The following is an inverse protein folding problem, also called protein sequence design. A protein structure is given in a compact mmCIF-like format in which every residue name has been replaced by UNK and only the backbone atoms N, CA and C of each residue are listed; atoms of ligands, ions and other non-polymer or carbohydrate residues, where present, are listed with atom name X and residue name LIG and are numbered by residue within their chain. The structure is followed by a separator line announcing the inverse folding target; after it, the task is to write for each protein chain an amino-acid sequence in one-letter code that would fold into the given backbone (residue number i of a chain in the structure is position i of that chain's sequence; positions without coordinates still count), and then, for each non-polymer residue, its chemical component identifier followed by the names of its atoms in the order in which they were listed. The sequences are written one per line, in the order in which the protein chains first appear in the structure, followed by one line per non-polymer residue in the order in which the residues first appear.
data_IF_483141624015
#
_entry.id   IF_483141624015
#
_cell.length_a   1.000
_cell.length_b   1.000
_cell.length_c   1.000
_cell.angle_alpha   90.00
_cell.angle_beta   90.00
_cell.angle_gamma   90.00
#
_symmetry.space_group_name_H-M   'P 1'
#
loop_
_entity.id
_entity.type
_entity.pdbx_description
1 polymer ?
#
# COMPACT_ATOMS: atom_id res chain seq x y z
N UNK A 1 -6.04 -6.53 7.20
CA UNK A 1 -5.73 -5.45 8.73
C UNK A 1 -4.72 -4.09 8.13
N UNK A 2 -4.68 -3.24 8.71
CA UNK A 2 -3.47 -2.34 8.26
C UNK A 2 -2.85 -2.62 8.62
N UNK A 3 -1.43 -2.23 7.90
CA UNK A 3 -0.34 -2.41 7.71
C UNK A 3 0.55 -1.68 9.54
N UNK A 4 1.34 -2.66 9.79
CA UNK A 4 2.49 -1.78 11.24
C UNK A 4 3.50 -1.15 10.39
N UNK A 5 3.08 0.31 11.35
CA UNK A 5 4.62 1.11 10.72
C UNK A 5 5.42 0.86 11.67
N UNK A 6 6.89 0.59 11.19
CA UNK A 6 8.10 0.90 12.40
C UNK A 6 8.66 2.14 11.48
N UNK A 7 8.76 3.08 12.40
CA UNK A 7 9.79 4.55 12.31
C UNK A 7 11.02 4.65 13.02
N UNK A 8 11.55 3.34 13.24
CA UNK A 8 12.74 3.22 14.31
C UNK A 8 13.99 3.54 13.46
N UNK A 9 13.98 3.26 12.22
CA UNK A 9 14.77 3.20 10.98
C UNK A 9 14.81 4.75 10.22
N UNK A 10 15.82 5.28 10.14
CA UNK A 10 15.71 6.68 9.52
C UNK A 10 16.76 6.50 8.20
N UNK A 11 15.76 7.21 7.16
CA UNK A 11 17.17 7.27 6.05
C UNK A 11 18.38 8.43 6.81
N UNK A 12 19.56 8.54 6.72
CA UNK A 12 20.70 9.13 6.51
C UNK A 12 20.43 10.49 5.78
N UNK A 13 19.62 10.42 4.25
CA UNK A 13 20.05 11.73 3.27
C UNK A 13 18.28 11.84 2.99
N UNK A 14 17.75 12.75 3.55
CA UNK A 14 16.33 13.45 2.78
C UNK A 14 16.67 15.28 3.19
N UNK A 15 15.79 15.81 1.94
CA UNK A 15 15.80 16.76 1.82
C UNK A 15 15.03 17.48 3.55
N UNK A 16 14.62 19.01 3.28
CA UNK A 16 14.01 20.00 4.26
C UNK A 16 12.61 19.20 4.19
N UNK A 17 11.99 20.06 5.36
CA UNK A 17 10.59 20.16 5.87
C UNK A 17 9.71 20.36 4.53
N UNK A 18 8.19 19.80 4.39
CA UNK A 18 7.67 20.21 3.27
C UNK A 18 5.87 20.22 4.60
N UNK A 19 4.96 21.24 4.13
CA UNK A 19 3.84 21.02 4.64
C UNK A 19 3.19 19.46 3.97
N UNK A 20 2.27 18.74 4.52
CA UNK A 20 1.28 17.58 4.13
C UNK A 20 0.39 17.91 3.21
N UNK A 21 0.01 18.81 2.82
CA UNK A 21 -0.78 19.64 1.56
C UNK A 21 0.05 19.65 0.37
N UNK A 22 1.30 20.01 0.54
CA UNK A 22 2.05 20.10 -0.53
C UNK A 22 2.39 18.87 -1.36
N UNK A 23 1.94 17.46 -0.57
CA UNK A 23 1.58 16.05 -1.29
C UNK A 23 0.93 16.04 -2.19
N UNK A 24 1.47 15.87 -3.69
CA UNK A 24 0.50 15.99 -4.53
C UNK A 24 0.55 14.35 -5.08
N UNK A 25 1.62 13.60 -4.97
CA UNK A 25 1.99 12.35 -5.60
C UNK A 25 1.65 11.04 -4.66
N UNK A 26 1.44 9.82 -4.91
CA UNK A 26 2.52 8.47 -4.33
C UNK A 26 3.04 7.90 -5.65
N UNK A 27 4.51 7.48 -5.56
CA UNK A 27 5.65 7.01 -6.47
C UNK A 27 5.90 5.66 -5.96
N UNK A 28 5.31 4.73 -6.96
CA UNK A 28 5.82 3.04 -6.44
C UNK A 28 7.55 2.79 -7.26
N UNK A 29 8.40 2.69 -6.48
CA UNK A 29 9.51 1.81 -6.64
C UNK A 29 9.76 0.25 -6.60
N UNK A 30 10.60 -0.30 -7.39
CA UNK A 30 11.22 -1.50 -6.26
C UNK A 30 12.33 -1.24 -6.28
N UNK A 31 13.00 -2.56 -4.96
CA UNK A 31 14.41 -2.46 -4.70
C UNK A 31 15.34 -2.76 -5.33
N UNK A 32 15.13 -3.56 -6.77
CA UNK A 32 16.29 -4.34 -7.14
C UNK A 32 17.38 -4.54 -6.54
N UNK A 33 17.23 -5.12 -4.75
CA UNK A 33 17.82 -5.83 -4.00
C UNK A 33 17.50 -7.12 -4.48
N UNK A 34 18.34 -8.07 -4.93
CA UNK A 34 17.90 -9.83 -4.50
C UNK A 34 19.16 -10.83 -3.09
N UNK A 35 19.81 -9.65 -2.61
CA UNK A 35 20.61 -10.16 -1.82
C UNK A 35 20.26 -10.62 -0.28
N UNK A 36 20.98 -11.21 0.47
CA UNK A 36 20.69 -12.21 1.63
C UNK A 36 19.48 -10.50 2.49
N UNK A 37 19.70 -9.37 2.26
CA UNK A 37 19.10 -8.03 2.75
C UNK A 37 17.98 -7.74 2.04
N UNK A 38 17.52 -8.83 1.17
CA UNK A 38 16.27 -8.08 0.31
C UNK A 38 15.14 -8.32 0.98
N UNK A 39 14.76 -7.72 2.38
CA UNK A 39 13.66 -7.39 2.95
C UNK A 39 13.34 -5.87 3.14
N UNK A 40 12.27 -5.78 3.55
CA UNK A 40 11.98 -4.29 4.21
C UNK A 40 12.69 -3.76 5.16
N UNK A 41 12.97 -4.56 5.77
CA UNK A 41 13.97 -3.81 7.30
C UNK A 41 15.41 -3.77 6.24
N UNK A 42 16.08 -4.70 5.76
CA UNK A 42 16.70 -4.27 5.07
C UNK A 42 17.41 -3.36 4.16
N UNK A 43 16.79 -2.94 3.64
CA UNK A 43 16.70 -2.17 2.63
C UNK A 43 16.42 -0.40 3.30
N UNK A 44 15.93 -0.58 4.36
CA UNK A 44 15.63 0.72 5.33
C UNK A 44 16.77 1.06 6.41
N UNK A 45 17.83 -0.37 6.44
CA UNK A 45 18.97 0.03 6.82
C UNK A 45 20.14 0.31 6.16
N UNK A 46 19.72 -0.26 4.68
CA UNK A 46 20.71 0.41 3.43
C UNK A 46 20.35 2.24 3.45
N UNK A 47 19.20 2.76 3.60
CA UNK A 47 19.17 4.21 3.64
C UNK A 47 19.68 4.82 5.04
N UNK A 48 19.50 3.79 5.89
CA UNK A 48 20.21 4.82 7.27
C UNK A 48 21.45 4.56 7.40
N UNK A 49 22.33 3.55 6.38
CA UNK A 49 23.60 3.75 5.94
C UNK A 49 24.75 4.74 5.16
N UNK A 50 23.29 5.29 4.55
CA UNK A 50 23.79 6.47 3.28
C UNK A 50 23.54 5.65 2.10
N UNK A 51 22.84 4.59 2.02
CA UNK A 51 22.84 3.78 0.07
C UNK A 51 23.77 4.08 -0.46
N UNK A 52 24.97 3.67 0.21
CA UNK A 52 26.21 3.16 -0.20
C UNK A 52 26.69 4.38 -1.24
N UNK A 53 26.34 6.01 -0.33
CA UNK A 53 27.02 7.42 -1.08
C UNK A 53 25.87 7.83 -2.05
N UNK A 54 25.29 7.30 -2.37
CA UNK A 54 24.01 7.37 -3.33
C UNK A 54 23.49 8.81 -3.40
N UNK A 55 23.08 9.20 -1.95
CA UNK A 55 22.23 9.91 -1.40
C UNK A 55 20.87 9.83 -1.61
N UNK A 56 20.42 8.76 -1.52
CA UNK A 56 18.90 8.03 -1.81
C UNK A 56 18.59 7.86 -0.30
N UNK A 57 16.34 8.25 -0.53
CA UNK A 57 16.27 7.78 0.40
C UNK A 57 14.26 7.55 -0.22
N UNK A 58 14.08 6.52 -0.06
CA UNK A 58 12.15 6.40 0.33
C UNK A 58 11.68 7.02 1.67
N UNK A 59 10.30 7.29 1.43
CA UNK A 59 9.34 7.21 3.05
C UNK A 59 9.19 6.08 3.46
N UNK A 60 8.94 5.09 2.40
CA UNK A 60 8.56 3.77 2.57
C UNK A 60 9.38 2.49 2.26
N UNK A 61 9.34 1.81 3.07
CA UNK A 61 9.89 0.32 2.37
C UNK A 61 8.48 -1.04 3.08
N UNK A 62 8.67 -1.87 2.10
CA UNK A 62 7.40 -2.91 1.96
C UNK A 62 8.10 -4.46 1.97
N UNK A 63 7.76 -5.38 1.47
CA UNK A 63 7.88 -6.56 1.75
C UNK A 63 6.55 -7.43 2.07
N UNK A 64 7.11 -8.84 2.06
CA UNK A 64 5.94 -9.80 2.28
C UNK A 64 5.54 -9.69 3.55
N UNK A 65 6.28 -9.32 4.66
CA UNK A 65 5.73 -9.16 5.89
C UNK A 65 5.25 -7.62 6.35
N UNK A 66 4.48 -8.28 7.56
CA UNK A 66 3.32 -7.19 7.50
C UNK A 66 3.61 -5.95 8.23
N UNK A 67 4.83 -5.55 8.39
CA UNK A 67 5.36 -4.10 8.54
C UNK A 67 6.42 -3.45 7.80
N UNK A 68 5.79 -1.92 7.59
CA UNK A 68 6.08 -1.02 6.84
C UNK A 68 7.00 -0.22 7.83
N UNK A 69 8.81 -0.44 6.96
CA UNK A 69 9.45 0.66 7.58
C UNK A 69 9.28 2.26 7.01
N UNK A 70 9.10 3.09 7.76
CA UNK A 70 9.16 4.32 7.51
C UNK A 70 10.83 5.25 7.93
N UNK A 71 11.33 5.44 6.42
CA UNK A 71 12.18 5.60 6.35
C UNK A 71 12.94 7.35 6.74
N UNK A 72 11.22 8.05 6.11
CA UNK A 72 11.90 9.54 5.90
C UNK A 72 10.51 9.64 6.54
N UNK A 73 9.96 11.07 7.27
CA UNK A 73 8.87 11.56 7.81
C UNK A 73 8.49 11.47 6.40
N UNK A 74 6.63 12.08 6.59
CA UNK A 74 5.88 12.65 5.36
C UNK A 74 5.90 13.86 5.17
N UNK A 75 6.36 14.43 6.23
CA UNK A 75 6.20 16.14 6.35
C UNK A 75 7.93 16.18 5.88
N UNK A 76 8.86 15.80 5.48
CA UNK A 76 10.00 15.68 5.00
C UNK A 76 10.13 15.10 3.39
N UNK A 77 11.07 15.79 2.61
CA UNK A 77 11.21 16.00 1.44
C UNK A 77 12.05 13.72 1.37
N UNK A 78 11.79 13.00 0.76
CA UNK A 78 12.70 12.03 0.62
C UNK A 78 13.11 12.44 -1.26
N UNK A 79 14.57 11.93 -0.93
CA UNK A 79 15.08 11.57 -2.46
C UNK A 79 15.28 10.45 -2.85
N UNK A 80 14.11 10.33 -4.03
CA UNK A 80 13.49 9.32 -4.77
C UNK A 80 13.38 9.32 -6.14
N UNK A 81 12.93 10.54 -6.83
CA UNK A 81 12.56 10.52 -7.92
C UNK A 81 13.47 11.99 -8.70
N UNK A 82 15.03 12.22 -7.93
CA UNK A 82 15.46 13.41 -8.59
C UNK A 82 16.50 13.15 -9.93
N UNK A 83 16.30 11.96 -10.15
CA UNK A 83 17.19 11.37 -11.66
C UNK A 83 16.78 11.42 -12.48
N UNK A 84 16.10 12.67 -13.22
CA UNK A 84 15.04 13.51 -13.93
C UNK A 84 13.62 13.36 -14.64
N UNK A 85 13.35 13.60 -15.70
CA UNK A 85 11.63 14.55 -15.57
C UNK A 85 11.29 14.12 -17.10
N UNK A 86 11.86 12.85 -17.50
CA UNK A 86 11.38 12.70 -19.22
C UNK A 86 10.25 11.94 -18.78
N UNK A 87 9.20 11.09 -18.33
CA UNK A 87 8.21 10.87 -17.80
C UNK A 87 7.10 11.65 -18.44
N UNK A 88 6.14 11.19 -18.39
CA UNK A 88 4.93 11.35 -18.53
C UNK A 88 4.75 12.35 -17.05
N UNK A 89 5.13 12.20 -16.14
CA UNK A 89 4.43 13.08 -15.01
C UNK A 89 5.93 14.05 -14.60
N UNK A 90 7.04 14.17 -15.63
CA UNK A 90 8.13 14.52 -14.76
C UNK A 90 7.88 15.92 -14.67
N UNK A 91 7.09 16.94 -15.02
CA UNK A 91 6.85 18.25 -15.00
C UNK A 91 5.67 18.48 -13.52
N UNK A 92 4.96 17.06 -13.19
CA UNK A 92 4.36 17.28 -11.83
C UNK A 92 4.55 17.00 -10.89
N UNK A 93 5.54 15.85 -11.32
CA UNK A 93 5.51 15.35 -9.56
C UNK A 93 7.52 15.46 -9.48
N UNK A 94 7.78 15.43 -8.34
CA UNK A 94 8.92 15.70 -7.47
C UNK A 94 9.38 15.02 -6.10
N UNK A 95 10.06 15.36 -5.65
CA UNK A 95 11.01 14.87 -4.38
C UNK A 95 9.96 15.95 -3.31
N UNK A 96 9.83 16.92 -4.13
CA UNK A 96 9.46 17.98 -2.74
C UNK A 96 7.80 17.23 -3.02
N UNK A 97 6.68 16.68 -3.86
CA UNK A 97 5.35 16.96 -3.66
C UNK A 97 5.19 15.41 -4.15
N UNK A 98 5.47 14.50 -3.35
CA UNK A 98 5.46 13.06 -3.36
C UNK A 98 6.17 12.38 -2.38
N UNK A 99 5.39 11.09 -2.46
CA UNK A 99 5.48 9.98 -1.21
C UNK A 99 6.21 9.08 -1.87
N UNK A 100 7.21 8.52 -1.23
CA UNK A 100 8.01 7.44 -1.98
C UNK A 100 7.65 5.84 -1.55
N UNK A 101 6.94 4.32 -2.27
CA UNK A 101 7.40 3.55 -1.44
C UNK A 101 7.92 2.63 -2.12
N UNK A 102 8.77 1.50 -1.40
CA UNK A 102 9.88 0.83 -2.10
C UNK A 102 9.11 -0.20 -2.19
N UNK A 103 9.15 -1.06 -3.29
CA UNK A 103 8.27 -2.65 -2.86
C UNK A 103 9.72 -3.37 -2.96
N UNK A 104 10.21 -4.63 -2.10
CA UNK A 104 10.71 -5.06 -2.39
C UNK A 104 11.18 -6.35 -3.20
N UNK A 105 11.67 -6.87 -4.09
CA UNK A 105 11.77 -7.02 -5.31
C UNK A 105 12.53 -8.25 -5.27
N UNK A 106 11.94 -9.69 -5.97
CA UNK A 106 13.28 -10.54 -6.51
C UNK A 106 13.29 -10.82 -7.72
N UNK A 107 14.04 -12.04 -7.49
CA UNK A 107 14.53 -12.29 -9.11
C UNK A 107 13.92 -14.19 -9.08
N UNK A 108 13.26 -14.38 -10.59
CA UNK A 108 13.16 -15.42 -11.03
C UNK A 108 14.44 -16.46 -11.74
N UNK A 109 14.04 -18.05 -11.67
CA UNK A 109 15.25 -18.68 -12.21
C UNK A 109 16.04 -17.62 -13.43
N UNK A 110 15.85 -17.27 -14.57
CA UNK A 110 15.82 -16.38 -15.44
C UNK A 110 16.65 -15.08 -15.23
N UNK A 111 16.76 -14.44 -13.77
CA UNK A 111 17.40 -13.49 -13.44
C UNK A 111 16.08 -12.59 -13.63
N UNK A 112 14.99 -12.66 -14.00
CA UNK A 112 14.11 -11.24 -14.08
C UNK A 112 13.78 -10.77 -12.87
N UNK A 113 13.56 -9.51 -12.72
CA UNK A 113 12.83 -9.05 -11.34
C UNK A 113 11.44 -9.52 -11.24
N UNK A 114 10.75 -9.82 -10.39
CA UNK A 114 9.20 -9.66 -9.60
C UNK A 114 9.24 -9.28 -8.26
N UNK A 115 8.11 -8.74 -8.51
CA UNK A 115 7.65 -8.39 -6.94
C UNK A 115 6.59 -9.21 -6.63
N UNK A 116 6.91 -9.65 -4.92
CA UNK A 116 5.90 -10.66 -4.70
C UNK A 116 4.80 -10.05 -4.47
N UNK A 117 3.70 -11.07 -5.18
CA UNK A 117 1.69 -10.57 -4.87
C UNK A 117 1.52 -10.07 -3.59
N UNK A 118 2.20 -10.66 -2.41
CA UNK A 118 2.08 -10.41 -0.88
C UNK A 118 2.91 -8.92 -0.65
N UNK A 119 4.27 -8.49 -1.35
CA UNK A 119 4.80 -7.29 -1.10
C UNK A 119 3.52 -6.18 -1.67
N UNK A 120 2.95 -6.54 -3.09
CA UNK A 120 2.18 -5.75 -3.84
C UNK A 120 0.31 -5.50 -3.07
N UNK A 121 0.11 -6.40 -2.11
CA UNK A 121 -0.63 -6.53 -1.35
C UNK A 121 -0.60 -5.29 -0.43
N UNK A 122 0.38 -5.47 0.17
CA UNK A 122 1.10 -4.62 2.02
C UNK A 122 1.49 -3.37 1.31
N UNK A 123 1.89 -3.24 -0.21
CA UNK A 123 1.82 -1.62 -0.70
C UNK A 123 0.98 -0.81 -1.09
N UNK A 124 -0.47 -1.77 -1.37
CA UNK A 124 -1.79 -1.10 -1.55
C UNK A 124 -2.35 -0.94 -0.20
N UNK A 125 -2.57 -1.76 1.11
CA UNK A 125 -2.59 -1.50 1.97
C UNK A 125 -2.10 -0.27 2.91
N UNK A 126 -1.06 -0.07 2.58
CA UNK A 126 0.25 0.84 3.00
C UNK A 126 -0.42 2.16 1.94
N UNK A 127 -0.79 1.95 0.72
CA UNK A 127 -0.97 3.62 0.28
C UNK A 127 -2.35 3.45 0.29
N UNK A 128 -2.92 3.15 0.87
CA UNK A 128 -4.96 3.28 1.10
C UNK A 128 -4.60 4.49 2.50
N UNK A 129 -3.98 3.37 3.68
CA UNK A 129 -3.63 4.44 5.23
C UNK A 129 -2.95 5.87 4.90
N UNK A 130 -2.03 5.96 3.89
CA UNK A 130 -1.54 7.27 3.42
C UNK A 130 -2.80 8.07 2.67
N UNK A 131 -3.44 7.48 2.47
CA UNK A 131 -4.54 8.39 1.54
C UNK A 131 -5.08 9.30 2.62
N UNK A 132 -5.66 8.51 3.46
CA UNK A 132 -6.41 9.12 5.24
C UNK A 132 -5.38 10.22 5.30
N UNK A 133 -4.24 9.96 5.19
CA UNK A 133 -3.57 11.56 5.73
C UNK A 133 -3.21 12.32 5.13
N UNK A 134 -3.13 12.14 3.63
CA UNK A 134 -2.83 12.48 2.65
C UNK A 134 -3.71 13.38 1.83
N UNK A 135 -4.86 13.98 1.77
CA UNK A 135 -6.13 13.90 1.16
C UNK A 135 -5.83 15.25 -0.15
N UNK A 136 -4.52 15.49 -0.44
CA UNK A 136 -3.95 16.30 -1.37
C UNK A 136 -3.65 15.39 -2.84
N UNK A 137 -3.51 13.89 -2.32
CA UNK A 137 -3.00 13.28 -3.51
C UNK A 137 -3.76 13.08 -5.08
N UNK A 138 -3.25 13.49 -6.02
CA UNK A 138 -3.94 12.87 -7.22
C UNK A 138 -3.34 12.68 -8.08
N UNK A 139 -2.08 11.73 -7.84
CA UNK A 139 -1.39 10.90 -8.89
C UNK A 139 -0.67 9.89 -8.20
N UNK A 140 -1.20 8.76 -9.01
CA UNK A 140 -0.75 7.45 -8.34
C UNK A 140 0.31 7.05 -9.52
N UNK A 141 1.53 7.36 -9.33
CA UNK A 141 2.19 6.56 -10.77
C UNK A 141 3.85 5.70 -10.32
N UNK A 142 4.61 5.34 -11.05
CA UNK A 142 5.31 4.70 -11.20
C UNK A 142 6.77 6.22 -11.29
N UNK A 143 7.90 5.60 -10.71
CA UNK A 143 9.26 6.33 -11.06
C UNK A 143 9.62 6.69 -12.30
N UNK A 144 8.95 5.28 -13.60
CA UNK A 144 8.95 5.60 -14.86
C UNK A 144 8.32 7.01 -15.06
N UNK A 145 6.94 6.78 -15.02
CA UNK A 145 5.95 7.97 -15.34
C UNK A 145 6.65 9.35 -14.98
N UNK A 146 7.59 9.34 -13.92
CA UNK A 146 7.99 10.62 -13.56
C UNK A 146 9.56 11.29 -14.25
N UNK A 147 10.39 10.12 -14.58
CA UNK A 147 11.40 10.28 -14.62
C UNK A 147 11.96 9.70 -16.48
N UNK A 148 11.36 8.40 -16.86
CA UNK A 148 11.70 7.36 -17.83
C UNK A 148 11.98 6.41 -17.35
N UNK A 149 13.05 6.37 -15.88
CA UNK A 149 13.48 4.73 -15.06
C UNK A 149 13.11 3.76 -15.46
N UNK A 150 13.25 2.89 -15.75
CA UNK A 150 12.68 1.58 -15.22
C UNK A 150 12.84 0.62 -14.36
N UNK A 151 11.48 1.57 -13.33
CA UNK A 151 11.47 1.89 -11.70
C UNK A 151 9.80 1.66 -11.80
N UNK A 152 9.01 0.74 -11.42
CA UNK A 152 9.67 -0.47 -11.12
C UNK A 152 9.37 -1.38 -12.34
N UNK A 153 10.49 -1.92 -12.40
CA UNK A 153 10.98 -2.74 -13.64
C UNK A 153 9.42 -4.03 -14.01
N UNK A 154 9.28 -4.53 -12.84
CA UNK A 154 8.14 -5.59 -13.58
C UNK A 154 7.19 -5.21 -13.99
N UNK A 155 6.74 -3.82 -13.39
CA UNK A 155 5.64 -2.69 -13.32
C UNK A 155 6.00 -1.97 -14.57
N UNK A 156 7.14 -1.51 -15.52
CA UNK A 156 6.60 -0.49 -16.85
C UNK A 156 5.89 -1.22 -17.99
N UNK A 157 5.74 -2.10 -18.04
CA UNK A 157 4.27 -2.80 -19.02
C UNK A 157 2.88 -2.86 -18.13
N UNK A 158 2.45 -1.87 -19.12
CA UNK A 158 0.97 -1.28 -19.30
C UNK A 158 0.13 -1.84 -18.04
N UNK A 159 0.13 -3.58 -18.61
CA UNK A 159 -0.61 -4.23 -18.18
C UNK A 159 -0.79 -4.96 -17.00
N UNK A 160 0.29 -4.81 -16.30
CA UNK A 160 1.14 -5.12 -15.29
C UNK A 160 0.94 -4.38 -14.12
N UNK A 161 1.03 -2.87 -14.73
CA UNK A 161 0.76 -1.55 -13.88
C UNK A 161 -0.68 -1.27 -13.87
N UNK A 162 -1.81 -1.70 -14.52
CA UNK A 162 -2.87 -2.12 -14.55
C UNK A 162 -3.77 -2.88 -13.51
N UNK A 163 -3.07 -3.69 -13.35
CA UNK A 163 -3.41 -5.25 -12.29
C UNK A 163 -3.16 -4.41 -10.66
N UNK A 164 -1.68 -3.75 -10.85
CA UNK A 164 -0.95 -3.42 -10.08
C UNK A 164 -2.37 -2.19 -8.81
N UNK A 165 -2.92 -1.38 -10.17
CA UNK A 165 -4.04 -0.43 -9.73
C UNK A 165 -5.44 -0.92 -9.44
N UNK A 166 -5.47 -1.94 -9.67
CA UNK A 166 -6.62 -2.21 -9.41
C UNK A 166 -6.80 -2.92 -7.81
N UNK A 167 -5.54 -3.54 -7.53
CA UNK A 167 -5.26 -3.71 -6.10
C UNK A 167 -5.24 -2.66 -5.36
N UNK A 168 -4.59 -1.48 -6.06
CA UNK A 168 -4.77 0.08 -5.00
C UNK A 168 -6.42 0.38 -4.61
N UNK A 169 -7.13 -0.30 -5.68
CA UNK A 169 -8.44 0.56 -5.69
C UNK A 169 -9.19 -0.33 -4.78
N UNK A 170 -8.63 -1.80 -4.89
CA UNK A 170 -9.55 -2.53 -3.73
C UNK A 170 -9.14 -2.26 -2.63
N UNK A 171 -7.66 -1.95 -2.43
CA UNK A 171 -7.67 -1.66 -0.71
C UNK A 171 -7.88 -0.52 -0.29
N UNK A 172 -8.34 0.44 -0.94
CA UNK A 172 -8.98 1.31 -0.37
C UNK A 172 -10.77 1.46 0.31
N UNK A 173 -10.64 0.42 -0.30
CA UNK A 173 -12.54 0.04 0.43
C UNK A 173 -12.15 -0.87 1.68
N UNK A 174 -12.67 -0.12 2.70
CA UNK A 174 -12.83 -0.85 4.12
C UNK A 174 -13.15 -2.16 4.06
N UNK A 175 -12.45 -3.00 4.34
CA UNK A 175 -13.18 -4.55 4.78
C UNK A 175 -12.63 -4.88 6.04
N UNK A 176 -13.47 -6.31 6.12
CA UNK A 176 -13.80 -6.83 7.30
C UNK A 176 -13.28 -8.04 7.21
N UNK A 177 -12.11 -8.52 7.92
CA UNK A 177 -11.58 -9.72 7.68
C UNK A 177 -12.34 -10.56 8.15
N UNK A 178 -12.68 -10.79 9.88
CA UNK A 178 -13.31 -11.48 10.36
C UNK A 178 -14.76 -10.49 11.02
N UNK A 179 -15.64 -11.23 11.53
CA UNK A 179 -16.86 -10.71 12.63
C UNK A 179 -16.15 -10.04 13.33
N UNK A 180 -15.44 -10.12 14.38
CA UNK A 180 -14.96 -8.86 15.47
C UNK A 180 -14.14 -7.31 15.29
N UNK A 181 -14.09 -7.56 13.67
CA UNK A 181 -13.38 -6.39 13.09
C UNK A 181 -14.52 -5.54 12.81
N UNK A 182 -16.17 -5.99 13.16
CA UNK A 182 -17.36 -5.02 12.50
C UNK A 182 -17.82 -4.07 14.06
N UNK A 183 -17.09 -3.08 13.86
CA UNK A 183 -17.46 -2.06 15.16
C UNK A 183 -18.86 -1.87 15.15
N UNK A 184 -19.24 -1.48 13.97
CA UNK A 184 -20.37 -0.67 13.79
C UNK A 184 -21.73 -1.57 13.98
N UNK A 185 -22.14 -0.97 15.56
CA UNK A 185 -23.61 -1.65 15.76
C UNK A 185 -24.29 -2.24 14.80
N UNK A 186 -24.99 -1.61 13.72
CA UNK A 186 -25.84 -2.10 12.74
C UNK A 186 -25.64 -3.19 11.83
N UNK A 187 -24.29 -2.73 11.58
CA UNK A 187 -23.41 -3.61 10.77
C UNK A 187 -23.23 -5.33 11.03
N UNK A 188 -22.85 -4.69 12.74
CA UNK A 188 -23.00 -6.29 13.50
C UNK A 188 -23.83 -6.94 13.79
N UNK A 189 -25.31 -5.97 14.16
CA UNK A 189 -26.39 -7.02 14.10
C UNK A 189 -27.12 -7.40 12.48
N UNK A 190 -26.75 -7.23 11.49
CA UNK A 190 -27.03 -7.73 10.81
C UNK A 190 -26.50 -8.91 10.42
N UNK A 191 -25.20 -8.82 9.88
CA UNK A 191 -23.90 -10.11 10.00
C UNK A 191 -24.64 -11.06 10.90
N UNK A 192 -24.47 -11.08 12.60
CA UNK A 192 -24.99 -11.64 13.12
C UNK A 192 -26.42 -12.55 13.43
N UNK A 193 -27.17 -12.06 12.97
CA UNK A 193 -28.98 -12.21 12.48
C UNK A 193 -28.06 -13.24 10.99
N UNK A 194 -27.36 -12.91 10.21
CA UNK A 194 -27.64 -13.69 8.78
C UNK A 194 -26.61 -14.88 8.94
N UNK A 195 -25.82 -14.91 9.98
CA UNK A 195 -24.81 -16.18 10.43
C UNK A 195 -25.79 -16.79 11.24
N UNK A 196 -26.55 -16.36 12.34
CA UNK A 196 -27.35 -17.49 12.93
C UNK A 196 -28.79 -18.12 11.88
N UNK A 197 -28.64 -17.69 11.10
CA UNK A 197 -30.49 -17.73 10.52
C UNK A 197 -29.38 -18.62 9.13
N UNK A 198 -28.07 -19.21 9.07
CA UNK A 198 -26.93 -19.99 8.07
C UNK A 198 -27.01 -19.45 6.91
N UNK A 199 -27.65 -17.91 6.29
CA UNK A 199 -27.43 -17.34 5.52
C UNK A 199 -26.52 -16.66 4.92
N UNK A 200 -25.09 -16.43 5.99
CA UNK A 200 -23.90 -15.81 5.91
C UNK A 200 -23.05 -17.16 6.73
N UNK A 201 -22.08 -17.73 5.93
CA UNK A 201 -21.41 -18.73 6.32
C UNK A 201 -20.18 -18.57 6.74
N UNK A 202 -19.25 -17.23 5.94
CA UNK A 202 -18.01 -16.68 6.11
C UNK A 202 -17.40 -17.89 4.61
N UNK A 203 -16.05 -17.34 4.75
CA UNK A 203 -14.54 -18.58 4.46
C UNK A 203 -13.94 -19.50 5.81
N UNK A 204 -14.53 -19.53 6.76
CA UNK A 204 -13.95 -20.26 8.07
C UNK A 204 -13.98 -19.71 8.88
N UNK A 205 -13.82 -20.16 10.50
CA UNK A 205 -13.73 -19.76 11.77
C UNK A 205 -15.06 -20.01 12.64
N UNK A 206 -15.42 -19.80 13.65
CA UNK A 206 -16.47 -19.61 14.00
C UNK A 206 -17.01 -18.46 15.05
N UNK A 207 -17.94 -17.74 15.60
CA UNK A 207 -17.97 -16.81 16.36
C UNK A 207 -17.02 -15.91 15.84
N UNK A 208 -16.61 -15.02 16.94
CA UNK A 208 -16.06 -13.74 16.32
C UNK A 208 -14.76 -14.08 15.43
N UNK A 209 -14.17 -15.36 15.59
CA UNK A 209 -13.10 -15.46 14.28
C UNK A 209 -13.21 -15.98 13.00
N UNK A 210 -15.25 -15.69 13.00
CA UNK A 210 -15.20 -16.17 11.64
C UNK A 210 -15.27 -15.13 10.45
N UNK A 211 -14.63 -15.83 9.90
CA UNK A 211 -13.80 -15.24 8.29
C UNK A 211 -14.42 -14.41 7.47
N UNK A 212 -15.51 -13.17 7.02
CA UNK A 212 -16.19 -12.80 6.41
C UNK A 212 -15.10 -12.55 5.15
N UNK A 213 -14.53 -11.71 5.10
CA UNK A 213 -13.57 -11.01 3.91
C UNK A 213 -14.30 -10.34 2.86
N UNK A 214 -14.92 -9.29 3.90
CA UNK A 214 -16.13 -8.59 3.29
C UNK A 214 -16.36 -7.23 3.05
N UNK A 215 -16.26 -6.16 2.06
CA UNK A 215 -15.68 -4.90 1.80
C UNK A 215 -17.22 -3.97 2.62
N UNK A 216 -16.93 -2.84 3.31
CA UNK A 216 -18.03 -1.87 3.71
C UNK A 216 -19.20 -1.91 3.24
N UNK A 217 -18.83 -1.69 1.64
CA UNK A 217 -20.40 -1.45 1.04
C UNK A 217 -21.08 -3.04 0.39
N UNK A 218 -20.38 -4.33 0.75
CA UNK A 218 -20.41 -5.49 0.88
C UNK A 218 -21.94 -5.79 1.63
N UNK A 219 -21.60 -5.21 3.55
CA UNK A 219 -22.00 -5.49 4.39
C UNK A 219 -23.25 -3.98 4.31
N UNK A 220 -22.72 -2.98 3.66
CA UNK A 220 -23.69 -2.02 3.97
C UNK A 220 -25.55 -2.32 3.06
N UNK A 221 -24.87 -2.89 1.71
CA UNK A 221 -25.91 -3.75 0.68
C UNK A 221 -26.53 -4.71 1.91
N UNK A 222 -25.68 -5.96 2.80
CA UNK A 222 -26.49 -6.72 3.18
C UNK A 222 -27.68 -5.96 4.38
N UNK A 223 -27.67 -5.06 4.86
CA UNK A 223 -28.20 -3.85 5.70
C UNK A 223 -29.22 -3.24 5.42
N UNK A 224 -29.04 -2.83 3.85
CA UNK A 224 -29.83 -2.76 2.88
C UNK A 224 -30.92 -3.80 2.66
N UNK A 225 -30.30 -4.61 2.55
CA UNK A 225 -31.46 -6.01 2.24
C UNK A 225 -32.49 -6.33 3.25
N UNK A 226 -31.78 -6.50 4.75
CA UNK A 226 -32.05 -6.84 6.01
C UNK A 226 -33.37 -5.94 6.18
N UNK A 227 -32.86 -4.83 6.58
CA UNK A 227 -34.25 -3.34 6.51
C UNK A 227 -35.42 -3.42 5.56
N UNK A 228 -35.40 -4.41 4.40
CA UNK A 228 -36.09 -4.26 3.32
C UNK A 228 -37.20 -6.04 3.91
N UNK A 229 -36.59 -6.57 4.68
CA UNK A 229 -37.26 -8.13 5.20
C UNK A 229 -37.11 -9.36 4.39
N UNK A 230 -36.31 -9.39 3.12
CA UNK A 230 -35.47 -10.23 2.81
C UNK A 230 -35.14 -11.44 3.28
N UNK A 231 -34.39 -11.08 4.83
CA UNK A 231 -33.92 -11.84 5.36
C UNK A 231 -35.10 -12.45 6.54
N UNK A 232 -36.16 -12.10 6.42
CA UNK A 232 -36.82 -12.34 7.58
C UNK A 232 -38.47 -13.70 7.22
N UNK A 233 -38.17 -14.21 6.00
CA UNK A 233 -38.62 -14.88 5.19
C UNK A 233 -38.30 -16.52 5.43
#
# INVERSE_FOLDING_TARGET
MSMEIDSSIRAKWHGGKRKLSAVKAIVFHYTANTGKMATAKGNARYFEGGSEGRKASAHYVVDEGTTAYACVPLDTVAWSVGDGNSGKYGALVSNYNSVSIEMVSHTDETGRYYIPAETQRHAAELYAQLLKKLPNVKYVVRHYDVSGKLCPAPMVNEAAWAKFKTLLEEAKEMRYEKLRDVENKTYRETLDKLVSKGLLRGKGGEGEELLLDMSEDNVRILVILDRTGVFDK
#
